data_IF_364673588029
#
_entry.id   IF_364673588029
#
_cell.length_a   1.000
_cell.length_b   1.000
_cell.length_c   1.000
_cell.angle_alpha   90.00
_cell.angle_beta   90.00
_cell.angle_gamma   90.00
#
_symmetry.space_group_name_H-M   'P 1'
#
loop_
_entity.id
_entity.type
_entity.pdbx_description
1 polymer ?
#
# COMPACT_ATOMS: atom_id res chain seq x y z
N UNK A 1 9.19 -23.12 4.54
CA UNK A 1 7.73 -23.02 4.16
C UNK A 1 7.38 -21.60 5.56
N UNK A 2 6.26 -21.19 5.05
CA UNK A 2 5.68 -20.02 5.23
C UNK A 2 5.11 -20.16 6.65
N UNK A 3 5.27 -19.12 7.63
CA UNK A 3 4.50 -19.67 9.03
C UNK A 3 2.97 -19.25 8.93
N UNK A 4 2.54 -19.78 9.66
CA UNK A 4 1.01 -19.59 9.94
C UNK A 4 0.18 -18.04 9.95
N UNK A 5 1.50 -17.03 10.34
CA UNK A 5 1.29 -15.69 10.95
C UNK A 5 1.87 -15.17 9.52
N UNK A 6 2.90 -15.68 8.67
CA UNK A 6 2.70 -14.97 7.20
C UNK A 6 1.86 -14.86 6.28
N UNK A 7 1.00 -16.57 6.36
CA UNK A 7 -0.12 -16.36 5.71
C UNK A 7 -1.69 -15.85 6.36
N UNK A 8 -1.48 -15.89 7.55
CA UNK A 8 -2.38 -14.20 7.38
C UNK A 8 -2.24 -13.12 7.26
N UNK A 9 -1.19 -12.60 7.78
CA UNK A 9 -0.29 -11.70 6.92
C UNK A 9 -0.63 -11.41 5.62
N UNK A 10 -0.30 -12.48 4.69
CA UNK A 10 -0.38 -12.21 3.40
C UNK A 10 -2.04 -12.02 2.92
N UNK A 11 -2.89 -12.55 3.44
CA UNK A 11 -4.21 -12.29 3.15
C UNK A 11 -4.81 -10.61 3.72
N UNK A 12 -4.19 -10.50 4.39
CA UNK A 12 -5.27 -9.56 5.01
C UNK A 12 -3.94 -8.16 4.20
N UNK A 13 -2.84 -8.37 4.06
CA UNK A 13 -2.39 -7.29 2.98
C UNK A 13 -3.04 -7.12 1.41
N UNK A 14 -3.36 -8.62 1.07
CA UNK A 14 -4.29 -8.70 -0.28
C UNK A 14 -5.25 -8.06 0.36
N UNK A 15 -6.51 -8.40 1.43
CA UNK A 15 -7.44 -7.58 1.27
C UNK A 15 -7.56 -6.07 1.35
N UNK A 16 -6.45 -5.46 2.11
CA UNK A 16 -6.42 -3.95 2.15
C UNK A 16 -6.29 -3.35 0.81
N UNK A 17 -5.03 -4.08 -0.12
CA UNK A 17 -4.49 -3.96 -1.46
C UNK A 17 -5.74 -3.79 -2.23
N UNK A 18 -6.32 -4.49 -2.17
CA UNK A 18 -7.62 -5.22 -3.28
C UNK A 18 -8.76 -3.79 -3.32
N UNK A 19 -9.02 -3.66 -1.37
CA UNK A 19 -9.84 -2.54 -1.35
C UNK A 19 -9.26 -1.55 -2.04
N UNK A 20 -8.38 -1.02 -2.10
CA UNK A 20 -7.90 0.54 -2.82
C UNK A 20 -7.76 0.34 -4.13
N UNK A 21 -7.67 -1.18 -4.36
CA UNK A 21 -7.72 -1.20 -6.16
C UNK A 21 -8.79 -0.95 -6.75
N UNK A 22 -10.19 -1.34 -6.00
CA UNK A 22 -11.67 -1.64 -6.01
C UNK A 22 -12.07 0.09 -6.14
N UNK A 23 -11.47 0.56 -5.05
CA UNK A 23 -11.61 2.14 -5.03
C UNK A 23 -11.76 3.25 -6.11
N UNK A 24 -10.32 2.48 -6.63
CA UNK A 24 -9.56 3.29 -7.43
C UNK A 24 -10.25 2.74 -9.18
N UNK A 25 -10.57 1.65 -9.13
CA UNK A 25 -11.36 1.13 -10.62
C UNK A 25 -13.35 1.55 -10.71
N UNK A 26 -13.69 2.04 -8.98
CA UNK A 26 -14.48 2.56 -9.07
C UNK A 26 -14.59 4.20 -10.02
N UNK A 27 -13.74 4.91 -9.38
CA UNK A 27 -13.32 6.32 -9.72
C UNK A 27 -12.75 6.64 -11.47
N UNK A 28 -13.78 7.17 -12.16
CA UNK A 28 -13.02 7.77 -13.84
C UNK A 28 -11.40 8.18 -14.16
N UNK A 29 -10.98 7.67 -14.70
CA UNK A 29 -9.60 7.92 -15.15
C UNK A 29 -10.11 9.36 -16.00
N UNK A 30 -8.75 10.33 -16.09
CA UNK A 30 -8.52 11.30 -17.19
C UNK A 30 -8.39 10.84 -18.57
N UNK A 31 -7.36 9.40 -18.60
CA UNK A 31 -6.94 9.38 -19.95
C UNK A 31 -7.10 7.92 -20.14
N UNK A 32 -7.18 6.79 -19.27
CA UNK A 32 -7.78 5.40 -19.24
C UNK A 32 -9.07 5.35 -18.38
N UNK A 33 -10.01 4.43 -18.60
CA UNK A 33 -11.44 4.58 -18.22
C UNK A 33 -11.29 4.35 -16.73
N UNK A 34 -10.65 4.53 -16.04
CA UNK A 34 -10.26 4.22 -14.23
C UNK A 34 -8.87 4.60 -13.88
N UNK A 35 -9.27 5.05 -12.45
CA UNK A 35 -8.04 5.80 -12.24
C UNK A 35 -6.93 4.68 -11.95
N UNK A 36 -6.95 3.44 -11.38
CA UNK A 36 -6.00 2.24 -11.45
C UNK A 36 -5.73 2.02 -12.73
N UNK A 37 -5.83 1.84 -13.81
CA UNK A 37 -5.27 2.12 -15.16
C UNK A 37 -4.60 3.17 -15.30
N UNK A 38 -4.64 4.26 -14.95
CA UNK A 38 -3.92 5.26 -15.27
C UNK A 38 -2.38 5.40 -14.07
N UNK A 39 -3.11 5.11 -12.74
CA UNK A 39 -2.07 4.80 -11.82
C UNK A 39 -0.68 3.62 -12.68
N UNK A 40 -1.73 2.31 -12.68
CA UNK A 40 -0.28 1.32 -13.54
C UNK A 40 0.62 2.12 -15.00
N UNK A 41 -0.16 2.57 -15.40
CA UNK A 41 0.75 3.67 -16.55
C UNK A 41 0.93 4.71 -15.80
N UNK A 42 0.86 5.15 -15.12
CA UNK A 42 2.37 6.23 -14.42
C UNK A 42 3.45 5.61 -13.88
N UNK A 43 3.04 4.02 -12.77
CA UNK A 43 3.88 3.26 -12.67
C UNK A 43 4.94 2.77 -13.72
N UNK A 44 4.38 2.13 -14.61
CA UNK A 44 5.28 1.74 -15.20
C UNK A 44 6.03 2.14 -16.61
N UNK A 45 5.39 3.79 -16.33
CA UNK A 45 5.65 5.00 -17.05
C UNK A 45 7.38 5.46 -16.73
N UNK A 46 7.48 5.38 -15.00
CA UNK A 46 7.89 6.18 -14.08
C UNK A 46 8.57 7.09 -14.03
N UNK A 47 7.71 8.20 -14.75
CA UNK A 47 8.13 9.87 -14.60
C UNK A 47 6.88 10.64 -15.62
N UNK A 48 6.27 11.40 -14.30
CA UNK A 48 5.59 12.75 -14.36
C UNK A 48 5.19 13.39 -13.56
N UNK A 49 5.35 14.90 -13.73
CA UNK A 49 5.00 15.85 -12.32
C UNK A 49 3.40 14.86 -12.24
N UNK A 50 2.68 14.14 -13.24
CA UNK A 50 0.98 13.81 -12.59
C UNK A 50 1.41 12.70 -12.41
N UNK A 51 2.33 11.95 -11.96
CA UNK A 51 3.08 10.44 -10.91
C UNK A 51 3.08 10.83 -9.61
N UNK A 52 3.33 12.74 -9.17
CA UNK A 52 3.68 12.75 -7.89
C UNK A 52 2.05 13.21 -7.13
N UNK A 53 0.88 13.79 -7.88
CA UNK A 53 -0.16 13.81 -7.71
C UNK A 53 -1.16 12.66 -7.72
N UNK A 54 -0.75 11.14 -8.35
CA UNK A 54 -1.20 9.91 -8.14
C UNK A 54 -0.70 9.77 -7.09
N UNK A 55 0.60 9.57 -7.02
CA UNK A 55 1.16 9.19 -5.68
C UNK A 55 0.66 9.76 -4.16
N UNK A 56 0.35 10.97 -4.22
CA UNK A 56 -0.32 11.47 -2.86
C UNK A 56 -1.73 11.35 -2.47
N UNK A 57 -2.86 11.51 -4.26
CA UNK A 57 -3.77 10.53 -3.79
C UNK A 57 -4.28 9.57 -3.48
N UNK A 58 -3.26 8.25 -3.71
CA UNK A 58 -3.23 7.02 -3.35
C UNK A 58 -2.69 6.75 -2.08
N UNK A 59 -1.32 7.63 -1.90
CA UNK A 59 -1.16 7.66 -0.09
C UNK A 59 -2.22 8.00 0.99
N UNK A 60 -2.93 8.92 0.28
CA UNK A 60 -4.32 9.91 1.21
C UNK A 60 -5.58 9.06 1.26
N UNK A 61 -5.46 8.24 0.21
CA UNK A 61 -6.77 7.07 0.68
C UNK A 61 -6.58 5.51 1.14
N UNK A 62 -4.86 5.19 1.04
CA UNK A 62 -4.27 4.41 1.83
C UNK A 62 -3.87 4.60 3.39
N UNK A 63 -3.89 6.20 3.80
CA UNK A 63 -3.79 6.39 4.94
C UNK A 63 -5.40 6.53 5.89
N UNK A 64 -5.98 7.13 5.13
CA UNK A 64 -7.88 7.03 5.49
C UNK A 64 -7.91 6.00 5.76
N UNK A 65 -7.68 4.65 5.16
CA UNK A 65 -8.02 3.13 5.35
C UNK A 65 -7.11 2.65 6.57
N UNK A 66 -5.90 3.45 6.91
CA UNK A 66 -5.03 2.53 8.04
C UNK A 66 -5.58 3.41 9.49
N UNK A 67 -6.10 4.58 9.07
CA UNK A 67 -6.44 5.32 10.41
C UNK A 67 -7.56 4.77 10.95
N UNK A 68 -8.79 4.16 10.18
CA UNK A 68 -10.40 3.57 10.48
C UNK A 68 -9.42 2.07 11.36
N UNK A 69 -8.57 1.58 10.96
CA UNK A 69 -8.30 0.01 11.08
C UNK A 69 -8.02 0.16 12.69
N UNK A 70 -8.70 -1.38 13.55
CA UNK A 70 -8.89 -1.54 15.06
C UNK A 70 -7.02 -1.47 14.80
N UNK A 71 -6.47 -0.66 16.53
CA UNK A 71 -4.98 -0.70 17.16
C UNK A 71 -4.49 -2.06 16.63
N UNK A 72 -4.92 -3.19 16.77
CA UNK A 72 -4.31 -4.56 16.91
C UNK A 72 -4.27 -4.90 15.52
N UNK A 73 -4.84 -4.80 14.89
CA UNK A 73 -4.79 -4.62 13.46
C UNK A 73 -3.63 -4.34 12.37
N UNK A 74 -3.30 -2.78 13.19
CA UNK A 74 -2.33 -2.12 12.67
C UNK A 74 -0.44 -2.59 13.31
N UNK A 75 -1.07 -3.58 14.90
CA UNK A 75 -0.26 -3.66 15.38
C UNK A 75 0.28 -5.47 14.44
N UNK A 76 -0.54 -5.93 13.91
CA UNK A 76 -0.10 -7.46 13.14
C UNK A 76 0.28 -6.92 12.12
N UNK A 77 -0.43 -5.98 11.26
CA UNK A 77 0.29 -6.04 9.99
C UNK A 77 2.04 -5.57 9.60
N UNK A 78 1.53 -4.22 11.14
CA UNK A 78 3.32 -3.53 11.42
C UNK A 78 4.38 -4.82 10.94
N UNK A 79 3.87 -5.69 11.59
CA UNK A 79 5.02 -7.01 11.88
C UNK A 79 5.39 -7.45 11.04
N UNK A 80 5.10 -7.30 9.53
CA UNK A 80 5.51 -7.66 8.44
C UNK A 80 6.83 -6.23 7.68
N UNK A 81 6.65 -5.10 8.11
CA UNK A 81 6.98 -4.18 7.74
C UNK A 81 8.72 -3.97 7.84
N UNK A 82 9.59 -3.35 6.82
CA UNK A 82 10.68 -2.92 7.57
C UNK A 82 11.11 -2.33 8.61
N UNK A 83 10.18 -1.73 9.55
CA UNK A 83 9.94 -1.12 10.32
C UNK A 83 10.11 -1.92 11.96
N UNK A 84 9.68 -3.29 11.80
CA UNK A 84 9.76 -4.04 12.92
C UNK A 84 10.67 -4.49 12.65
N UNK A 85 11.54 -5.35 11.78
CA UNK A 85 12.98 -5.47 11.53
C UNK A 85 14.27 -4.43 12.25
N UNK A 86 13.97 -3.22 12.46
CA UNK A 86 14.28 -2.42 12.94
C UNK A 86 14.52 -2.48 14.24
N UNK A 87 13.04 -2.45 14.81
CA UNK A 87 12.71 -2.75 16.59
C UNK A 87 13.40 -3.91 16.15
N UNK A 88 13.01 -5.00 15.78
CA UNK A 88 13.72 -6.48 16.47
C UNK A 88 15.10 -6.83 16.65
N UNK A 89 15.59 -5.80 15.72
CA UNK A 89 17.11 -5.81 15.67
C UNK A 89 17.71 -5.12 17.20
N UNK A 90 16.65 -4.44 18.05
CA UNK A 90 17.22 -3.93 19.47
C UNK A 90 17.73 -2.71 19.08
N UNK A 91 17.68 -1.84 18.02
CA UNK A 91 17.72 -0.49 17.90
C UNK A 91 17.40 0.47 19.43
N UNK A 92 18.13 1.15 20.04
CA UNK A 92 17.68 1.43 21.61
C UNK A 92 16.52 2.73 21.09
N UNK A 93 17.21 3.00 19.94
CA UNK A 93 16.39 4.89 19.48
C UNK A 93 15.19 4.77 18.89
N UNK A 94 14.82 3.50 18.98
CA UNK A 94 13.25 3.05 17.77
C UNK A 94 12.00 2.31 18.68
N UNK A 95 11.79 3.40 19.10
CA UNK A 95 10.12 3.02 19.93
C UNK A 95 9.35 3.38 18.92
N UNK A 96 8.27 2.51 18.49
CA UNK A 96 7.28 2.67 17.03
C UNK A 96 6.23 2.99 17.96
N UNK A 97 6.02 4.24 18.31
CA UNK A 97 4.64 5.33 18.75
C UNK A 97 3.35 4.06 17.27
N UNK A 98 2.46 4.86 17.64
CA UNK A 98 0.77 4.36 16.98
C UNK A 98 1.22 4.85 15.93
N UNK A 99 1.60 6.38 15.94
CA UNK A 99 1.91 7.06 14.39
C UNK A 99 3.00 6.45 13.24
N UNK A 100 4.27 5.84 14.11
CA UNK A 100 4.96 5.32 13.41
C UNK A 100 4.89 4.04 12.40
N UNK A 101 3.80 3.09 13.39
CA UNK A 101 3.03 1.92 13.17
C UNK A 101 2.09 2.04 11.77
N UNK A 102 1.19 2.91 11.77
CA UNK A 102 0.14 3.69 10.54
C UNK A 102 1.19 3.52 9.40
N UNK A 103 2.28 4.65 9.57
CA UNK A 103 3.21 5.09 8.29
C UNK A 103 3.97 3.91 7.75
N UNK A 104 4.46 2.72 8.80
CA UNK A 104 4.90 1.70 8.20
C UNK A 104 3.69 0.68 7.17
N UNK A 105 2.99 0.53 7.74
CA UNK A 105 1.76 -0.32 7.42
C UNK A 105 1.14 0.67 6.11
N UNK A 106 1.07 1.76 5.97
CA UNK A 106 0.72 3.04 4.81
C UNK A 106 2.05 2.50 3.28
N UNK A 107 2.98 2.43 4.55
CA UNK A 107 4.05 2.22 2.53
C UNK A 107 4.52 1.43 2.57
N UNK A 108 3.84 -0.32 3.29
CA UNK A 108 4.00 -1.46 2.50
C UNK A 108 2.72 -1.80 1.92
N UNK A 109 1.51 -1.22 2.36
CA UNK A 109 0.25 -1.01 1.24
C UNK A 109 0.42 -0.45 -0.02
N UNK A 110 1.09 0.75 0.04
CA UNK A 110 1.47 1.01 -1.38
C UNK A 110 2.47 0.34 -1.93
N UNK A 111 3.62 -0.08 -1.76
CA UNK A 111 4.90 -1.06 -2.19
C UNK A 111 4.07 -1.86 -2.86
N UNK A 112 3.17 -2.80 -2.05
CA UNK A 112 2.22 -4.45 -2.64
C UNK A 112 1.38 -3.45 -3.93
N UNK A 113 0.76 -2.51 -3.70
CA UNK A 113 -0.14 -1.94 -4.81
C UNK A 113 0.58 -1.61 -6.08
N UNK A 114 1.68 -0.83 -5.40
CA UNK A 114 2.74 -0.29 -6.44
C UNK A 114 3.54 -1.63 -7.85
N UNK A 115 3.15 -2.28 -6.78
CA UNK A 115 4.17 -3.85 -7.65
C UNK A 115 3.12 -4.69 -8.28
N UNK A 116 1.77 -4.49 -7.69
CA UNK A 116 0.39 -5.23 -9.16
C UNK A 116 0.40 -4.29 -9.97
N UNK A 117 0.66 -2.73 -9.74
CA UNK A 117 0.31 -1.88 -10.84
C UNK A 117 1.47 -1.82 -12.31
N UNK A 118 2.80 -2.00 -11.56
CA UNK A 118 3.71 -2.20 -12.46
C UNK A 118 3.32 -3.71 -13.39
N UNK A 119 2.44 -4.92 -13.35
CA UNK A 119 2.47 -6.22 -13.70
C UNK A 119 0.69 -5.83 -14.20
N UNK A 120 0.19 -4.96 -14.59
CA UNK A 120 -0.98 -4.59 -14.85
C UNK A 120 -0.98 -4.76 -16.15
N UNK A 121 -1.86 -5.70 -16.73
CA UNK A 121 -1.91 -5.69 -18.73
C UNK A 121 -2.82 -4.45 -18.81
N UNK A 122 -2.16 -3.64 -19.27
CA UNK A 122 -2.98 -2.01 -20.16
C UNK A 122 -3.03 -2.47 -21.60
N UNK A 123 -4.56 -1.57 -21.69
CA UNK A 123 -5.08 -1.80 -23.13
C UNK A 123 -3.94 -0.75 -23.60
N UNK A 124 -4.00 -1.90 -25.31
CA UNK A 124 -3.14 -1.02 -26.34
C UNK A 124 -4.20 0.08 -26.88
N UNK A 125 -3.40 1.65 -26.28
CA UNK A 125 -3.45 2.31 -27.41
C UNK A 125 -3.41 2.47 -28.99
#
# INVERSE_FOLDING_TARGET
>A
MKSKIDIILDEKYMYYVQSIKDKLEAQSGSTYENNWLEFAFQVQKGTTVIFEMYEFFILNMINELVRELPNHEIKLLWLRTDHFIYYDTGDPHFYAGSVEMEQAVVKEIYSILSSKAEREKLPLE
#
